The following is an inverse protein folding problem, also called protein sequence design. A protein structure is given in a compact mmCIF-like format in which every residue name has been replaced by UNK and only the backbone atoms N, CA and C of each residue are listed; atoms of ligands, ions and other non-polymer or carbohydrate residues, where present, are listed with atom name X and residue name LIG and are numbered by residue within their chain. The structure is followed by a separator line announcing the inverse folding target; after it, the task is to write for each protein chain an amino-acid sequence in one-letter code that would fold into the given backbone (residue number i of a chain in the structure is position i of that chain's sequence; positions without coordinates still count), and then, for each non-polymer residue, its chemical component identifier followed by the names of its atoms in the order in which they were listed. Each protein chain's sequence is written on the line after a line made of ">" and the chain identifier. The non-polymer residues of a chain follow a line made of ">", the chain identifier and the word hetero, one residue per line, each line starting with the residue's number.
data_IF_252741336768
#
_entry.id   IF_252741336768
#
_cell.length_a   1.000
_cell.length_b   1.000
_cell.length_c   1.000
_cell.angle_alpha   90.00
_cell.angle_beta   90.00
_cell.angle_gamma   90.00
#
_symmetry.space_group_name_H-M   'P 1'
#
loop_
_entity.id
_entity.type
_entity.pdbx_description
1 polymer ?
#
# COMPACT_ATOMS: atom_id res chain seq x y z
N UNK A 1 65.73 49.22 18.15
CA UNK A 1 64.22 49.64 18.01
C UNK A 1 63.61 48.64 17.40
N UNK A 2 62.00 48.46 18.38
CA UNK A 2 61.71 47.21 18.25
C UNK A 2 59.92 47.28 17.52
N UNK A 3 59.63 46.90 16.33
CA UNK A 3 58.22 47.32 16.06
C UNK A 3 57.49 46.01 16.13
N UNK A 4 56.37 46.03 17.05
CA UNK A 4 55.93 45.05 17.68
C UNK A 4 54.64 45.33 16.29
N UNK A 5 54.49 44.25 15.47
CA UNK A 5 53.35 43.97 14.76
C UNK A 5 51.78 43.06 15.26
N UNK A 6 50.73 43.28 15.71
CA UNK A 6 49.63 43.11 16.52
C UNK A 6 48.98 42.70 15.32
N UNK A 7 48.91 41.74 15.44
CA UNK A 7 47.72 40.45 14.74
C UNK A 7 46.41 41.28 15.04
N UNK A 8 45.39 41.46 14.30
CA UNK A 8 44.41 41.46 14.81
C UNK A 8 43.71 39.94 14.20
N UNK A 9 43.13 39.40 15.49
CA UNK A 9 41.93 38.31 15.01
C UNK A 9 40.77 38.60 14.58
N UNK A 10 40.43 38.41 13.25
CA UNK A 10 38.90 38.54 12.94
C UNK A 10 37.80 37.56 13.37
N UNK A 11 37.55 37.89 14.68
CA UNK A 11 36.44 36.83 14.59
C UNK A 11 35.00 36.73 13.45
N UNK A 12 35.30 35.95 12.63
CA UNK A 12 34.32 35.61 12.09
C UNK A 12 32.75 35.39 12.75
N UNK A 13 31.71 36.11 12.77
CA UNK A 13 30.42 35.57 13.89
C UNK A 13 30.01 35.25 12.51
N UNK A 14 29.48 33.92 13.08
CA UNK A 14 28.73 33.00 11.44
C UNK A 14 26.79 33.18 12.32
N UNK A 15 26.53 33.58 11.47
CA UNK A 15 24.91 33.71 12.20
C UNK A 15 24.28 32.04 11.97
N UNK A 16 23.53 32.43 13.13
CA UNK A 16 23.56 30.59 13.72
C UNK A 16 21.83 30.98 12.97
N UNK A 17 21.54 30.64 12.15
CA UNK A 17 19.83 31.00 11.10
C UNK A 17 19.19 29.94 12.02
N UNK A 18 18.53 30.05 12.91
CA UNK A 18 17.77 29.40 13.84
C UNK A 18 16.58 29.12 13.38
N UNK A 19 16.52 27.87 11.92
CA UNK A 19 14.68 27.86 11.49
C UNK A 19 14.01 27.44 12.40
N UNK A 20 13.01 28.43 13.29
CA UNK A 20 11.74 28.14 13.65
C UNK A 20 11.07 27.02 12.91
N UNK A 21 10.71 26.14 12.86
CA UNK A 21 9.98 25.34 12.94
C UNK A 21 8.21 25.61 13.61
N UNK A 22 7.59 26.84 12.62
CA UNK A 22 6.58 26.63 13.27
C UNK A 22 5.57 25.41 12.61
N UNK A 23 5.75 24.41 13.70
CA UNK A 23 4.58 22.96 13.52
C UNK A 23 3.47 23.89 13.48
N UNK A 24 2.94 23.98 12.59
CA UNK A 24 1.11 24.00 12.90
C UNK A 24 0.63 22.49 13.80
N UNK A 25 0.39 22.98 14.86
CA UNK A 25 -0.65 21.86 15.38
C UNK A 25 -1.96 22.33 14.78
N UNK A 26 -2.22 21.27 14.17
CA UNK A 26 -3.54 21.56 14.14
C UNK A 26 -4.30 20.83 14.83
N UNK A 27 -5.19 21.52 15.83
CA UNK A 27 -5.80 20.57 16.91
C UNK A 27 -6.70 19.33 16.38
N UNK A 28 -6.32 17.86 17.11
CA UNK A 28 -7.25 16.47 16.56
C UNK A 28 -8.94 16.85 16.62
N UNK A 29 -9.22 16.04 15.35
CA UNK A 29 -10.70 16.32 15.38
C UNK A 29 -11.42 15.70 16.77
N UNK A 30 -11.84 16.31 17.68
CA UNK A 30 -12.14 15.66 19.39
C UNK A 30 -14.25 15.99 19.05
N UNK A 31 -14.29 16.09 17.51
CA UNK A 31 -16.12 15.88 17.36
C UNK A 31 -16.35 14.12 18.25
N UNK A 32 -17.80 14.07 18.46
CA UNK A 32 -18.12 12.80 18.98
C UNK A 32 -18.10 11.95 17.83
N UNK A 33 -17.49 10.91 18.37
CA UNK A 33 -17.15 9.58 17.38
C UNK A 33 -18.93 9.26 17.14
N UNK A 34 -19.01 9.03 16.00
CA UNK A 34 -20.23 8.46 15.29
C UNK A 34 -19.88 6.89 14.31
N UNK A 35 -21.13 6.32 14.07
CA UNK A 35 -21.39 5.32 12.74
C UNK A 35 -22.23 6.46 11.78
N UNK A 36 -21.67 5.87 10.73
CA UNK A 36 -22.93 6.41 9.35
C UNK A 36 -22.70 5.26 8.32
N UNK A 37 -23.72 4.83 8.00
CA UNK A 37 -24.07 3.92 7.40
C UNK A 37 -24.02 4.39 5.69
N UNK A 38 -23.67 3.73 4.09
CA UNK A 38 -23.39 4.36 3.31
C UNK A 38 -24.64 3.54 2.09
N UNK A 39 -25.61 3.85 1.63
CA UNK A 39 -26.32 3.17 0.76
C UNK A 39 -25.63 3.47 -0.32
N UNK A 40 -25.00 2.50 -0.91
CA UNK A 40 -24.04 2.33 -1.86
C UNK A 40 -24.03 0.65 -2.59
N UNK A 41 -24.37 0.47 -3.70
CA UNK A 41 -24.10 -0.97 -4.48
C UNK A 41 -23.65 -1.31 -5.47
N UNK A 42 -23.74 -2.09 -6.17
CA UNK A 42 -23.38 -2.42 -7.79
C UNK A 42 -22.14 -2.22 -8.04
N UNK A 43 -20.98 -1.99 -6.91
CA UNK A 43 -19.51 -2.30 -7.23
C UNK A 43 -18.65 -3.23 -6.88
N UNK A 44 -17.35 -3.66 -7.51
CA UNK A 44 -17.15 -4.64 -7.51
C UNK A 44 -15.13 -4.37 -7.00
N UNK A 45 -15.02 -3.28 -6.82
CA UNK A 45 -13.91 -2.87 -7.13
C UNK A 45 -13.63 -1.34 -5.88
N UNK A 46 -12.91 -1.50 -5.67
CA UNK A 46 -12.74 -0.34 -4.06
C UNK A 46 -11.89 0.22 -4.03
N UNK A 47 -11.66 1.88 -4.14
CA UNK A 47 -10.54 2.75 -4.46
C UNK A 47 -10.38 3.45 -3.02
N UNK A 48 -9.88 3.84 -2.23
CA UNK A 48 -9.35 4.56 -1.35
C UNK A 48 -8.21 5.22 -0.78
N UNK A 49 -8.32 6.32 -0.35
CA UNK A 49 -6.75 7.71 -0.61
C UNK A 49 -7.06 7.88 0.85
N UNK A 50 -6.14 8.46 1.01
CA UNK A 50 -6.13 9.47 2.54
C UNK A 50 -5.45 8.48 3.81
N UNK A 51 -6.03 8.48 5.28
CA UNK A 51 -6.01 7.93 6.09
C UNK A 51 -7.11 6.99 6.85
N UNK A 52 -6.99 6.16 6.16
CA UNK A 52 -8.46 5.25 6.02
C UNK A 52 -8.23 3.80 7.01
N UNK A 53 -8.69 3.23 7.71
CA UNK A 53 -8.49 1.58 7.76
C UNK A 53 -9.88 0.86 7.50
N UNK A 54 -9.60 0.06 6.40
CA UNK A 54 -10.69 -0.41 5.40
C UNK A 54 -10.72 -1.79 5.49
N UNK A 55 -12.14 -2.69 6.28
CA UNK A 55 -11.81 -4.23 6.40
C UNK A 55 -12.82 -4.30 5.49
N UNK A 56 -12.47 -4.83 4.36
CA UNK A 56 -13.37 -5.63 3.39
C UNK A 56 -13.82 -7.03 3.50
N UNK A 57 -15.03 -7.46 3.50
CA UNK A 57 -15.43 -8.98 3.68
C UNK A 57 -16.40 -9.44 2.52
N UNK A 58 -16.25 -10.50 2.18
CA UNK A 58 -17.26 -11.34 1.79
C UNK A 58 -18.66 -10.84 2.16
N UNK A 59 -19.89 -11.00 1.30
CA UNK A 59 -21.26 -10.90 1.90
C UNK A 59 -22.08 -11.62 0.95
N UNK A 60 -23.61 -11.53 1.17
CA UNK A 60 -24.50 -11.76 -0.14
C UNK A 60 -25.31 -10.10 -0.79
N UNK A 61 -24.97 -9.21 0.04
CA UNK A 61 -25.35 -7.70 0.16
C UNK A 61 -24.36 -6.95 0.63
N UNK A 62 -24.32 -5.63 -0.13
CA UNK A 62 -23.65 -4.51 -0.21
C UNK A 62 -23.64 -3.74 0.98
N UNK A 63 -23.12 -3.87 1.83
CA UNK A 63 -23.01 -2.47 2.94
C UNK A 63 -21.87 -1.72 3.57
N UNK A 64 -22.00 -1.12 3.67
CA UNK A 64 -20.89 -0.11 3.65
C UNK A 64 -20.93 0.83 4.89
N UNK A 65 -19.96 0.95 5.79
CA UNK A 65 -20.23 1.85 7.31
C UNK A 65 -18.74 2.76 7.77
N UNK A 66 -19.06 3.78 7.89
CA UNK A 66 -18.00 4.86 8.18
C UNK A 66 -18.63 5.03 10.08
N UNK A 67 -16.97 4.67 10.24
CA UNK A 67 -16.82 5.13 12.33
C UNK A 67 -15.94 5.86 12.76
N UNK A 68 -16.22 7.08 12.69
CA UNK A 68 -14.98 8.18 13.66
C UNK A 68 -15.52 9.81 14.03
N UNK A 69 -14.97 10.39 14.15
CA UNK A 69 -14.99 11.80 14.54
C UNK A 69 -16.06 12.08 13.42
N UNK A 70 -17.47 12.85 13.88
CA UNK A 70 -18.33 13.06 13.54
C UNK A 70 -18.05 14.21 11.69
N UNK A 71 -17.35 15.05 12.09
CA UNK A 71 -16.74 15.78 11.54
C UNK A 71 -15.95 15.15 10.09
N UNK A 72 -14.93 14.13 10.31
CA UNK A 72 -14.28 13.72 9.75
C UNK A 72 -15.49 12.60 8.91
N UNK A 73 -15.86 11.76 9.44
CA UNK A 73 -16.69 10.82 9.09
C UNK A 73 -17.88 11.83 7.82
N UNK A 74 -18.31 12.95 8.42
CA UNK A 74 -19.18 13.77 7.51
C UNK A 74 -18.03 14.21 6.11
N UNK A 75 -17.04 14.48 5.85
CA UNK A 75 -16.06 14.96 5.31
C UNK A 75 -15.91 13.92 4.00
N UNK A 76 -16.39 12.65 4.43
CA UNK A 76 -16.26 11.75 3.46
C UNK A 76 -16.94 11.63 2.33
N UNK A 77 -16.77 11.77 1.06
CA UNK A 77 -17.48 11.70 0.14
C UNK A 77 -17.35 10.02 -0.45
N UNK A 78 -18.36 9.51 -1.15
CA UNK A 78 -18.50 8.20 -1.73
C UNK A 78 -19.30 8.42 -3.16
N UNK A 79 -18.32 8.00 -3.97
CA UNK A 79 -18.97 7.63 -5.32
C UNK A 79 -18.96 6.57 -5.78
N UNK A 80 -20.14 5.97 -6.72
CA UNK A 80 -20.25 4.65 -7.35
C UNK A 80 -19.69 4.79 -8.72
N UNK A 81 -19.19 4.70 -9.26
CA UNK A 81 -18.88 4.73 -11.40
C UNK A 81 -18.33 3.33 -11.90
N UNK A 82 -18.80 2.70 -12.83
CA UNK A 82 -17.85 1.91 -13.39
C UNK A 82 -17.74 0.67 -12.63
N UNK A 83 -18.64 0.68 -11.39
CA UNK A 83 -18.01 -0.70 -10.84
C UNK A 83 -17.42 -0.08 -9.46
N UNK A 84 -16.52 1.14 -9.54
CA UNK A 84 -15.73 1.41 -8.25
C UNK A 84 -16.61 1.90 -7.59
N UNK A 85 -16.49 1.65 -6.24
CA UNK A 85 -16.40 2.52 -4.98
C UNK A 85 -15.78 3.18 -4.66
N UNK A 86 -15.61 4.49 -4.95
CA UNK A 86 -14.47 5.77 -4.55
C UNK A 86 -14.60 6.33 -3.35
N UNK A 87 -13.65 6.31 -2.40
CA UNK A 87 -13.54 6.73 -0.97
C UNK A 87 -12.63 7.80 -0.39
N UNK A 88 -13.04 9.31 -0.55
CA UNK A 88 -12.03 10.28 -0.15
C UNK A 88 -12.84 11.43 0.15
N UNK A 89 -11.67 11.87 0.99
CA UNK A 89 -11.99 13.35 1.90
C UNK A 89 -12.36 14.64 1.20
N UNK A 90 -13.37 15.07 1.25
CA UNK A 90 -14.20 16.41 -0.20
C UNK A 90 -13.23 17.58 0.65
N UNK A 91 -12.51 17.90 1.57
CA UNK A 91 -11.57 18.63 1.70
C UNK A 91 -10.09 18.16 2.07
N UNK A 92 -9.07 18.36 1.53
CA UNK A 92 -7.50 17.86 1.83
C UNK A 92 -7.14 18.25 3.06
N UNK A 93 -7.34 17.74 4.75
CA UNK A 93 -7.01 18.38 5.57
C UNK A 93 -5.43 17.72 6.36
N UNK A 94 -4.34 18.01 6.83
CA UNK A 94 -3.40 17.61 7.30
C UNK A 94 -3.50 17.39 8.99
N UNK A 95 -3.38 15.91 9.25
CA UNK A 95 -3.85 15.40 10.85
C UNK A 95 -5.02 14.75 11.19
N UNK A 96 -5.83 14.65 9.75
CA UNK A 96 -6.62 13.72 10.05
C UNK A 96 -6.78 12.41 11.21
N UNK A 97 -7.60 12.74 11.57
CA UNK A 97 -7.82 11.11 12.69
C UNK A 97 -8.30 9.47 11.82
N UNK A 98 -7.83 8.84 11.76
CA UNK A 98 -8.20 7.25 10.93
C UNK A 98 -9.53 7.10 11.13
N UNK A 99 -10.18 6.88 10.19
CA UNK A 99 -11.42 6.42 10.40
C UNK A 99 -11.58 4.84 9.61
N UNK A 100 -12.24 4.23 10.78
CA UNK A 100 -12.08 2.71 10.31
C UNK A 100 -14.07 2.66 9.30
N UNK A 101 -13.91 2.12 8.05
CA UNK A 101 -14.76 1.46 6.89
C UNK A 101 -14.53 0.12 6.98
N UNK A 102 -15.95 -0.25 7.12
CA UNK A 102 -16.01 -1.55 7.31
C UNK A 102 -16.92 -1.74 5.67
N UNK A 103 -16.85 -2.20 4.56
CA UNK A 103 -17.30 -2.87 3.31
C UNK A 103 -17.46 -4.16 3.22
N UNK A 104 -18.54 -4.70 2.54
CA UNK A 104 -19.16 -6.40 2.64
C UNK A 104 -19.61 -5.68 0.87
N UNK A 105 -19.78 -6.97 0.31
CA UNK A 105 -19.96 -7.05 -1.29
C UNK A 105 -19.93 -8.59 -1.54
N UNK A 106 -20.61 -9.05 -2.35
CA UNK A 106 -20.82 -10.57 -3.22
C UNK A 106 -19.86 -10.88 -3.66
N UNK A 107 -18.66 -9.39 -4.73
CA UNK A 107 -17.93 -9.98 -6.12
C UNK A 107 -17.09 -9.09 -5.34
N UNK A 108 -15.71 -9.40 -5.28
CA UNK A 108 -14.77 -7.98 -5.47
C UNK A 108 -13.56 -8.72 -6.59
N UNK A 109 -12.89 -7.65 -7.42
CA UNK A 109 -12.21 -8.16 -8.45
C UNK A 109 -10.98 -6.99 -8.04
N UNK A 110 -10.84 -5.65 -7.50
CA UNK A 110 -9.74 -4.73 -7.57
C UNK A 110 -10.18 -3.78 -6.05
N UNK A 111 -8.57 -3.83 -5.98
CA UNK A 111 -8.50 -3.35 -4.25
C UNK A 111 -6.95 -1.75 -5.17
N UNK A 112 -7.72 -0.55 -4.54
CA UNK A 112 -6.16 0.39 -5.14
C UNK A 112 -6.51 1.16 -3.42
N UNK A 113 -5.51 0.84 -3.18
CA UNK A 113 -4.95 2.16 -2.25
C UNK A 113 -4.14 2.57 -2.23
N UNK A 114 -3.91 4.67 -1.59
CA UNK A 114 -3.54 5.70 -1.95
C UNK A 114 -3.30 6.19 -0.63
N UNK A 115 -1.85 7.35 -0.64
CA UNK A 115 -1.56 7.81 0.74
C UNK A 115 -1.35 6.94 1.91
N UNK A 116 -2.28 6.65 2.99
CA UNK A 116 -1.36 6.10 4.39
C UNK A 116 -2.59 5.13 4.98
N UNK A 117 -3.43 4.30 3.57
CA UNK A 117 -4.48 3.57 4.32
C UNK A 117 -3.97 2.10 4.51
N UNK A 118 -4.58 1.61 5.62
CA UNK A 118 -4.50 0.13 6.13
C UNK A 118 -5.45 -0.25 5.53
N UNK A 119 -5.17 -1.79 4.95
CA UNK A 119 -6.36 -2.68 3.79
C UNK A 119 -6.38 -3.88 5.02
N UNK A 120 -7.59 -4.63 4.98
CA UNK A 120 -7.71 -6.05 5.48
C UNK A 120 -8.55 -6.39 4.32
N UNK A 121 -8.50 -7.66 3.68
CA UNK A 121 -9.47 -8.09 2.33
C UNK A 121 -9.71 -9.53 3.08
N UNK A 122 -10.52 -10.16 2.88
CA UNK A 122 -11.10 -11.50 3.21
C UNK A 122 -12.30 -12.18 3.08
N UNK A 123 -12.45 -13.49 2.87
CA UNK A 123 -13.37 -14.28 2.86
C UNK A 123 -13.79 -14.43 1.16
N UNK A 124 -13.05 -14.40 0.02
CA UNK A 124 -13.16 -14.00 -1.08
C UNK A 124 -12.07 -15.21 -1.74
N UNK A 125 -13.20 -17.10 -1.89
CA UNK A 125 -12.24 -17.73 -2.01
C UNK A 125 -12.56 -18.31 -3.48
N UNK A 126 -12.19 -19.33 -3.64
CA UNK A 126 -12.75 -19.55 -5.60
C UNK A 126 -12.98 -18.74 -6.57
N UNK A 127 -12.89 -17.65 -6.54
CA UNK A 127 -12.74 -16.22 -7.22
C UNK A 127 -12.33 -17.02 -8.89
N UNK A 128 -13.40 -17.17 -9.67
CA UNK A 128 -12.78 -17.52 -11.01
C UNK A 128 -11.99 -16.09 -12.08
N UNK A 129 -11.81 -15.09 -10.61
CA UNK A 129 -11.64 -13.95 -11.63
C UNK A 129 -9.81 -13.61 -11.21
N UNK A 130 -9.62 -12.55 -12.07
CA UNK A 130 -8.31 -11.73 -12.30
C UNK A 130 -8.40 -10.79 -10.66
N UNK A 131 -7.61 -11.22 -9.54
CA UNK A 131 -7.90 -10.09 -8.59
C UNK A 131 -6.25 -9.24 -8.55
N UNK A 132 -7.21 -7.80 -8.58
CA UNK A 132 -5.96 -6.91 -8.88
C UNK A 132 -6.09 -6.02 -7.66
N UNK A 133 -4.73 -5.76 -6.88
CA UNK A 133 -4.35 -5.07 -5.95
C UNK A 133 -3.03 -3.43 -6.11
N UNK A 134 -3.61 -2.85 -5.93
CA UNK A 134 -2.19 -1.70 -6.83
C UNK A 134 -2.12 -0.73 -5.11
N UNK A 135 -1.44 -0.63 -4.84
CA UNK A 135 -1.02 -0.02 -3.54
C UNK A 135 0.33 1.09 -3.92
N UNK A 136 -0.04 2.27 -2.94
CA UNK A 136 0.92 3.55 -3.22
C UNK A 136 0.85 4.16 -2.30
N UNK A 137 2.08 5.32 -2.64
CA UNK A 137 2.40 6.27 -1.10
C UNK A 137 2.90 5.40 -0.12
N UNK A 138 2.03 5.33 1.49
CA UNK A 138 2.71 4.35 2.36
C UNK A 138 1.12 3.41 3.26
N UNK A 139 0.69 2.48 1.82
CA UNK A 139 -0.26 1.85 2.14
C UNK A 139 0.23 1.05 2.55
N UNK A 140 -0.61 0.12 3.60
CA UNK A 140 -0.45 -1.39 4.02
C UNK A 140 -2.08 -2.46 3.42
N UNK A 141 -1.71 -3.58 3.35
CA UNK A 141 -3.22 -4.21 3.10
C UNK A 141 -2.36 -5.82 3.38
N UNK A 142 -3.75 -6.43 4.05
CA UNK A 142 -3.54 -8.01 4.06
C UNK A 142 -4.13 -8.64 3.52
N UNK A 143 -4.05 -9.54 2.35
CA UNK A 143 -5.05 -10.33 1.44
C UNK A 143 -5.07 -11.16 2.30
N UNK A 144 -6.41 -11.85 2.10
CA UNK A 144 -6.50 -13.38 2.55
C UNK A 144 -7.78 -13.95 1.22
N UNK A 145 -7.47 -14.94 0.76
CA UNK A 145 -8.07 -15.14 -0.65
C UNK A 145 -7.32 -16.19 -1.45
N UNK A 146 -8.11 -16.55 -2.17
CA UNK A 146 -7.92 -17.34 -3.40
C UNK A 146 -8.06 -16.76 -4.87
N UNK A 147 -7.31 -16.84 -6.02
CA UNK A 147 -7.70 -16.49 -7.16
C UNK A 147 -7.14 -17.25 -8.21
N UNK A 148 -7.47 -17.62 -9.55
CA UNK A 148 -7.09 -18.02 -10.78
C UNK A 148 -5.49 -17.18 -11.12
N UNK A 149 -6.31 -15.62 -11.39
CA UNK A 149 -5.06 -14.84 -11.57
C UNK A 149 -5.09 -13.92 -10.32
N UNK A 150 -3.28 -13.61 -9.95
CA UNK A 150 -3.92 -12.21 -9.34
C UNK A 150 -2.19 -11.35 -9.78
N UNK A 151 -2.90 -9.98 -9.66
CA UNK A 151 -2.00 -8.90 -10.26
C UNK A 151 -1.91 -7.59 -9.13
N UNK A 152 -0.79 -7.88 -9.18
CA UNK A 152 -0.24 -6.49 -7.38
C UNK A 152 0.80 -5.48 -8.46
N UNK A 153 0.48 -4.45 -8.02
CA UNK A 153 1.10 -3.07 -8.32
C UNK A 153 1.44 -2.48 -7.13
N UNK A 154 2.59 -2.50 -6.58
CA UNK A 154 3.49 -1.54 -5.23
C UNK A 154 4.30 -0.94 -5.74
N UNK A 155 4.28 0.34 -5.26
CA UNK A 155 4.81 2.19 -4.94
C UNK A 155 4.68 2.38 -3.80
N UNK A 156 5.98 2.96 -3.97
CA UNK A 156 6.27 4.38 -2.67
C UNK A 156 6.74 3.05 -1.63
N UNK A 157 6.15 3.64 -0.60
CA UNK A 157 6.79 2.75 1.00
C UNK A 157 5.65 1.57 1.27
N UNK A 158 4.60 1.15 0.48
CA UNK A 158 3.76 0.24 0.26
C UNK A 158 4.03 -0.91 1.03
N UNK A 159 3.11 -1.70 1.29
CA UNK A 159 3.39 -2.94 2.01
C UNK A 159 2.09 -3.96 1.97
N UNK A 160 2.20 -4.98 1.18
CA UNK A 160 1.24 -6.06 0.95
C UNK A 160 1.67 -7.69 1.61
N UNK A 161 0.46 -7.77 2.41
CA UNK A 161 0.91 -9.30 2.87
C UNK A 161 -0.45 -10.01 2.17
N UNK A 162 0.05 -11.22 1.27
CA UNK A 162 -1.11 -12.08 0.75
C UNK A 162 -1.21 -13.54 1.21
N UNK A 163 -1.80 -14.11 1.91
CA UNK A 163 -2.43 -15.46 1.97
C UNK A 163 -3.04 -16.07 1.25
N UNK A 164 -2.98 -17.57 0.59
CA UNK A 164 -3.95 -17.99 0.17
C UNK A 164 -2.85 -19.28 -1.03
N UNK A 165 -3.85 -18.93 -2.18
CA UNK A 165 -3.48 -19.54 -3.25
C UNK A 165 -3.68 -19.18 -4.58
N UNK A 166 -3.38 -18.76 -5.83
CA UNK A 166 -3.28 -18.45 -7.10
C UNK A 166 -2.29 -19.47 -8.10
N UNK A 167 -3.18 -19.24 -9.47
CA UNK A 167 -2.60 -20.32 -10.62
C UNK A 167 -1.11 -19.33 -11.29
N UNK A 168 -1.72 -18.52 -10.73
CA UNK A 168 -0.91 -17.24 -11.60
C UNK A 168 -0.73 -15.91 -11.07
N UNK A 169 0.61 -15.57 -10.65
CA UNK A 169 0.89 -14.45 -9.67
C UNK A 169 1.67 -13.11 -10.71
N UNK A 170 1.64 -12.12 -11.06
CA UNK A 170 1.90 -11.32 -11.82
C UNK A 170 1.98 -9.85 -10.87
N UNK A 171 3.37 -9.71 -10.72
CA UNK A 171 3.57 -8.33 -9.72
C UNK A 171 4.68 -7.52 -10.49
N UNK A 172 4.16 -6.32 -9.74
CA UNK A 172 5.25 -4.99 -9.74
C UNK A 172 5.62 -4.10 -8.74
N UNK A 173 6.70 -4.46 -8.01
CA UNK A 173 7.15 -3.79 -7.11
C UNK A 173 8.29 -2.81 -7.06
N UNK A 174 7.85 -1.27 -6.99
CA UNK A 174 8.75 -0.36 -7.40
C UNK A 174 9.00 1.20 -5.64
N UNK A 175 10.19 1.64 -6.12
CA UNK A 175 10.51 2.54 -4.78
C UNK A 175 10.92 1.59 -3.58
N UNK A 176 10.47 1.48 -2.40
CA UNK A 176 10.65 1.06 -0.99
C UNK A 176 9.58 -0.03 -0.55
N UNK A 177 8.60 -0.17 -1.82
CA UNK A 177 7.29 -1.46 -1.85
C UNK A 177 7.86 -2.59 -1.20
N UNK A 178 7.09 -3.50 -0.45
CA UNK A 178 7.13 -4.79 -0.24
C UNK A 178 5.97 -5.55 -0.37
N UNK A 179 6.28 -6.92 -0.60
CA UNK A 179 5.34 -7.56 -1.22
C UNK A 179 5.75 -9.28 -0.20
N UNK A 180 4.83 -9.45 0.51
CA UNK A 180 5.21 -10.74 1.16
C UNK A 180 4.13 -11.70 1.14
N UNK A 181 4.57 -13.03 -0.24
CA UNK A 181 3.52 -13.64 -0.16
C UNK A 181 4.15 -15.24 0.09
N UNK A 182 5.02 -15.23 0.82
CA UNK A 182 5.43 -16.70 1.39
C UNK A 182 4.28 -17.98 1.61
N UNK A 183 3.15 -17.37 1.53
CA UNK A 183 1.82 -17.86 1.96
C UNK A 183 0.62 -18.22 1.58
N UNK A 184 1.17 -17.31 0.19
CA UNK A 184 0.28 -17.36 -0.68
C UNK A 184 0.84 -18.37 -1.96
N UNK A 185 0.34 -19.69 -2.14
CA UNK A 185 0.88 -21.00 -3.00
C UNK A 185 0.29 -20.56 -4.11
N UNK A 186 1.42 -20.19 -5.11
CA UNK A 186 1.27 -19.96 -6.70
C UNK A 186 2.25 -21.07 -7.45
N UNK A 187 1.07 -21.48 -8.62
CA UNK A 187 1.92 -22.50 -9.45
C UNK A 187 2.87 -21.50 -10.75
N UNK A 188 2.62 -20.53 -10.64
CA UNK A 188 3.48 -19.63 -11.36
C UNK A 188 3.60 -18.55 -11.58
N UNK A 189 4.82 -17.65 -11.08
CA UNK A 189 5.14 -16.41 -10.39
C UNK A 189 5.78 -15.44 -11.71
N UNK A 190 5.68 -14.52 -12.16
CA UNK A 190 5.57 -13.19 -13.11
C UNK A 190 6.29 -12.01 -12.34
N UNK A 191 7.27 -11.59 -11.89
CA UNK A 191 7.72 -10.51 -10.62
C UNK A 191 8.70 -10.28 -11.12
N UNK A 192 8.71 -8.36 -11.42
CA UNK A 192 9.27 -7.66 -11.19
C UNK A 192 9.37 -6.47 -10.11
N UNK A 193 10.66 -6.28 -9.55
CA UNK A 193 11.33 -5.63 -8.56
C UNK A 193 12.25 -4.72 -8.96
N UNK A 194 12.26 -3.15 -8.72
CA UNK A 194 13.04 -2.01 -8.82
C UNK A 194 13.06 -1.50 -7.85
N UNK A 195 14.27 -0.45 -7.91
CA UNK A 195 15.01 0.31 -6.79
C UNK A 195 15.18 0.00 -5.28
N UNK A 196 14.45 0.31 -4.31
CA UNK A 196 14.90 -0.53 -2.55
C UNK A 196 14.20 -1.29 -2.60
N UNK A 197 12.90 -2.24 -3.54
CA UNK A 197 11.97 -2.95 -3.14
C UNK A 197 12.69 -4.27 -2.55
N UNK A 198 11.41 -5.19 -1.99
CA UNK A 198 11.54 -6.43 -1.61
C UNK A 198 10.46 -7.07 -1.65
N UNK A 199 10.26 -8.21 -2.57
CA UNK A 199 9.39 -9.50 -3.00
C UNK A 199 9.73 -10.95 -2.65
N UNK A 200 8.76 -11.36 -1.44
CA UNK A 200 8.87 -12.67 -1.17
C UNK A 200 7.48 -13.08 -1.80
N UNK A 201 8.18 -14.38 -2.82
CA UNK A 201 6.74 -15.07 -3.27
C UNK A 201 7.31 -16.76 -2.97
N UNK A 202 5.81 -18.13 -3.29
CA UNK A 202 6.33 -18.98 -3.09
C UNK A 202 5.68 -19.59 -4.46
N UNK A 203 6.56 -20.27 -5.22
CA UNK A 203 6.11 -20.41 -6.48
C UNK A 203 6.59 -22.76 -6.96
N UNK A 204 5.56 -22.88 -7.14
CA UNK A 204 5.65 -24.73 -7.70
C UNK A 204 6.05 -24.85 -9.34
N UNK A 205 6.13 -24.03 -10.46
CA UNK A 205 6.09 -24.98 -11.70
C UNK A 205 7.22 -23.51 -12.39
N UNK A 206 6.47 -22.09 -12.97
CA UNK A 206 7.08 -21.39 -13.22
C UNK A 206 7.71 -20.53 -12.74
N UNK A 207 8.97 -19.76 -12.56
CA UNK A 207 9.11 -18.56 -12.12
C UNK A 207 9.82 -17.47 -13.12
N UNK A 208 9.43 -16.48 -13.21
CA UNK A 208 10.25 -15.51 -14.06
C UNK A 208 10.09 -14.07 -13.03
N UNK A 209 11.59 -14.34 -12.93
CA UNK A 209 11.67 -12.31 -11.93
C UNK A 209 13.04 -12.08 -12.38
N UNK A 210 12.25 -10.65 -12.25
CA UNK A 210 13.33 -9.15 -12.50
C UNK A 210 13.86 -8.91 -11.35
N UNK A 211 15.19 -8.34 -11.22
CA UNK A 211 15.56 -7.53 -10.01
C UNK A 211 16.29 -6.53 -11.01
N UNK A 212 15.96 -5.10 -10.29
CA UNK A 212 17.17 -4.02 -10.49
C UNK A 212 17.25 -3.34 -9.78
N UNK A 213 18.22 -2.60 -10.02
CA UNK A 213 18.86 -1.46 -8.65
C UNK A 213 19.03 -2.23 -7.56
N UNK A 214 18.49 -1.79 -6.41
CA UNK A 214 18.66 -2.53 -5.16
C UNK A 214 17.94 -3.53 -4.47
N UNK A 215 16.99 -3.87 -5.29
CA UNK A 215 16.12 -4.63 -5.16
C UNK A 215 16.18 -6.57 -4.80
N UNK A 216 15.07 -7.07 -3.93
CA UNK A 216 15.96 -8.25 -3.88
C UNK A 216 14.16 -8.92 -4.08
N UNK A 217 14.10 -9.95 -4.32
CA UNK A 217 13.35 -11.01 -4.75
C UNK A 217 13.80 -12.12 -4.14
N UNK A 218 13.17 -12.83 -3.03
CA UNK A 218 12.69 -13.96 -1.95
C UNK A 218 11.91 -15.20 -2.79
N UNK A 219 12.26 -15.92 -3.42
CA UNK A 219 11.64 -17.05 -3.89
C UNK A 219 11.71 -18.49 -3.15
N UNK A 220 10.44 -19.59 -2.29
CA UNK A 220 10.56 -20.60 -1.99
C UNK A 220 9.79 -21.66 -3.22
N UNK A 221 10.33 -22.84 -3.36
CA UNK A 221 10.10 -23.85 -4.06
C UNK A 221 11.03 -24.54 -4.96
N UNK A 222 10.62 -25.52 -5.78
CA UNK A 222 11.48 -25.96 -6.56
C UNK A 222 10.83 -25.78 -8.27
N UNK A 223 10.72 -24.61 -8.83
CA UNK A 223 9.86 -24.43 -10.14
C UNK A 223 10.52 -25.18 -11.02
N UNK A 224 9.86 -25.82 -11.92
CA UNK A 224 10.53 -26.64 -13.11
C UNK A 224 10.90 -25.54 -14.22
N UNK A 225 10.81 -24.85 -14.75
CA UNK A 225 11.20 -23.49 -15.14
C UNK A 225 11.53 -22.33 -14.25
N UNK A 226 13.26 -21.74 -14.41
CA UNK A 226 13.50 -20.41 -14.10
C UNK A 226 14.01 -19.49 -15.05
N UNK A 227 13.41 -18.26 -15.04
CA UNK A 227 13.75 -17.70 -16.03
C UNK A 227 14.36 -16.27 -14.77
N UNK A 228 15.62 -16.14 -14.60
CA UNK A 228 15.89 -14.81 -13.65
C UNK A 228 17.06 -13.67 -14.67
N UNK A 229 16.37 -12.76 -14.43
CA UNK A 229 17.29 -11.17 -14.74
C UNK A 229 17.59 -10.28 -13.44
N UNK A 230 18.93 -9.68 -13.46
CA UNK A 230 19.19 -9.14 -12.42
C UNK A 230 20.44 -8.37 -13.32
N UNK A 231 19.89 -6.61 -12.94
CA UNK A 231 21.04 -5.90 -12.90
C UNK A 231 21.11 -4.55 -11.88
N UNK A 232 22.31 -3.89 -12.13
CA UNK A 232 22.48 -2.81 -11.07
C UNK A 232 23.04 -3.45 -9.82
N UNK A 233 22.04 -3.83 -8.70
CA UNK A 233 22.58 -4.71 -7.84
C UNK A 233 21.42 -5.40 -7.06
N UNK A 234 20.50 -5.54 -8.16
CA UNK A 234 19.07 -6.82 -7.97
C UNK A 234 19.51 -7.90 -7.60
N UNK A 235 18.90 -8.79 -6.66
CA UNK A 235 19.10 -10.43 -6.25
C UNK A 235 17.89 -10.91 -6.76
N UNK A 236 17.82 -12.44 -6.99
CA UNK A 236 17.00 -13.35 -6.44
C UNK A 236 17.54 -14.37 -6.17
N UNK A 237 16.89 -14.33 -5.34
CA UNK A 237 17.79 -15.38 -3.81
C UNK A 237 16.78 -16.54 -3.66
N UNK A 238 16.54 -17.70 -3.70
CA UNK A 238 15.79 -18.96 -3.37
C UNK A 238 16.04 -19.20 -1.64
N UNK A 239 14.74 -19.31 -0.81
CA UNK A 239 15.11 -19.95 0.45
C UNK A 239 14.77 -21.32 0.70
#
# INVERSE_FOLDING_TARGET
>A
MKSKLNQLKSRVLLPSLLFLLFACHKNPDNSPVIEKEINVNGFNKVYAGERFNVTITKGTVFYVKATGPANSVNDITWSVANNILDIQYAHHENNRPVIDIVITLPLFVQLNLSGAVTGTVSGFQGASNVLRTVLSGASKCIFNGTGVNMQIDISGASELNVNGSTESLYGNISGAGKLNAFDLASTEVDISASGGSEARVRVTDRLFAEATGGSRIYYKGTPAVKNIQTSGGGQVIQQ
#
